data_IF_865728307067
#
_entry.id   IF_865728307067
#
_cell.length_a   1.000
_cell.length_b   1.000
_cell.length_c   1.000
_cell.angle_alpha   90.00
_cell.angle_beta   90.00
_cell.angle_gamma   90.00
#
_symmetry.space_group_name_H-M   'P 1'
#
loop_
_entity.id
_entity.type
_entity.pdbx_description
1 polymer ?
#
# COMPACT_ATOMS: atom_id res chain seq x y z
N UNK A 1 -20.21 9.84 8.19
CA UNK A 1 -19.70 8.69 7.94
C UNK A 1 -18.65 8.43 6.81
N UNK A 2 -17.60 7.53 7.22
CA UNK A 2 -16.91 6.76 6.45
C UNK A 2 -18.03 5.66 5.33
N UNK A 3 -17.63 5.70 4.39
CA UNK A 3 -18.41 5.21 3.39
C UNK A 3 -17.74 3.80 3.31
N UNK A 4 -18.45 2.71 2.93
CA UNK A 4 -18.25 1.37 3.31
C UNK A 4 -17.20 0.85 1.70
N UNK A 5 -15.94 1.22 1.76
CA UNK A 5 -15.07 1.53 0.59
C UNK A 5 -13.30 1.09 1.63
N UNK A 6 -13.01 0.73 0.84
CA UNK A 6 -11.51 -0.10 1.52
C UNK A 6 -10.65 0.63 0.57
N UNK A 7 -9.16 1.39 0.87
CA UNK A 7 -8.44 1.61 -0.21
C UNK A 7 -7.20 0.45 0.30
N UNK A 8 -6.20 0.05 0.06
CA UNK A 8 -5.52 -0.78 0.43
C UNK A 8 -4.32 -0.35 -0.41
N UNK A 9 -3.27 0.05 0.83
CA UNK A 9 -1.92 0.12 0.15
C UNK A 9 -1.05 -0.48 0.86
N UNK A 10 0.16 -0.62 -0.51
CA UNK A 10 1.09 -1.71 -0.29
C UNK A 10 1.84 -0.56 0.93
N UNK A 11 3.27 -1.28 1.57
CA UNK A 11 4.36 -0.27 1.99
C UNK A 11 5.55 -0.06 1.15
N UNK A 12 5.66 -0.98 1.12
CA UNK A 12 7.32 -0.79 0.31
C UNK A 12 7.22 -0.93 -0.50
N UNK A 13 7.34 0.44 -1.78
CA UNK A 13 7.50 0.70 -3.11
C UNK A 13 6.33 1.67 -3.42
N UNK A 14 5.45 2.27 -2.42
CA UNK A 14 4.10 2.65 -2.22
C UNK A 14 4.16 3.71 -1.35
N UNK A 15 4.39 3.64 0.07
CA UNK A 15 4.21 4.34 1.25
C UNK A 15 5.75 5.05 1.28
N UNK A 16 6.28 4.13 0.62
CA UNK A 16 7.63 4.17 1.24
C UNK A 16 8.54 4.42 0.20
N UNK A 17 10.12 4.89 -0.34
CA UNK A 17 10.55 4.62 -1.46
C UNK A 17 11.94 3.31 -1.60
N UNK A 18 11.21 2.34 -0.85
CA UNK A 18 12.12 1.06 -1.20
C UNK A 18 12.95 0.70 -2.12
N UNK A 19 12.20 0.76 -3.40
CA UNK A 19 12.69 0.43 -5.01
C UNK A 19 13.97 1.66 -4.85
N UNK A 20 13.70 2.48 -4.44
CA UNK A 20 14.79 3.52 -4.64
C UNK A 20 16.29 3.33 -4.07
N UNK A 21 16.60 1.91 -2.97
CA UNK A 21 17.72 1.41 -2.97
C UNK A 21 18.21 0.66 -3.80
N UNK A 22 18.86 0.03 -4.62
CA UNK A 22 19.70 -0.55 -5.71
C UNK A 22 19.63 -1.60 -4.81
N UNK A 23 20.04 -1.74 -3.38
CA UNK A 23 20.35 -2.58 -2.41
C UNK A 23 19.12 -3.07 -1.27
N UNK A 24 17.83 -2.36 -1.79
CA UNK A 24 16.91 -2.98 -1.29
C UNK A 24 16.63 -4.08 -0.65
N UNK A 25 16.65 -5.41 -1.44
CA UNK A 25 16.57 -6.74 -1.30
C UNK A 25 17.30 -7.25 -0.50
N UNK A 26 18.96 -6.93 -0.86
CA UNK A 26 20.18 -7.51 0.23
C UNK A 26 19.92 -7.15 1.73
N UNK A 27 19.35 -5.41 1.55
CA UNK A 27 19.74 -4.70 3.22
C UNK A 27 18.36 -5.20 4.01
N UNK A 28 17.01 -5.63 3.44
CA UNK A 28 16.10 -5.87 4.31
C UNK A 28 16.17 -7.01 5.20
N UNK A 29 17.94 -8.03 4.67
CA UNK A 29 17.97 -9.09 5.72
C UNK A 29 18.66 -8.25 6.62
N UNK A 30 19.14 -7.02 7.10
CA UNK A 30 19.72 -6.52 8.20
C UNK A 30 18.92 -6.01 8.79
N UNK A 31 19.20 -6.24 10.47
CA UNK A 31 18.01 -5.49 11.21
C UNK A 31 17.95 -4.56 11.33
N UNK A 32 17.05 -3.24 11.27
CA UNK A 32 17.12 -1.81 11.34
C UNK A 32 16.66 -1.31 10.14
N UNK A 33 17.06 -2.24 9.39
CA UNK A 33 16.68 -1.36 8.02
C UNK A 33 15.71 -0.91 7.70
N UNK A 34 14.44 -1.55 7.47
CA UNK A 34 13.35 -0.98 7.61
C UNK A 34 12.95 0.08 8.32
N UNK A 35 13.63 0.37 9.07
CA UNK A 35 13.25 1.77 9.83
C UNK A 35 14.16 2.76 9.11
N UNK A 36 15.11 2.97 8.36
CA UNK A 36 15.35 3.67 7.48
C UNK A 36 15.19 3.94 6.03
N UNK A 37 13.78 3.57 5.66
CA UNK A 37 13.80 3.44 4.69
C UNK A 37 13.00 5.19 4.51
N UNK A 38 12.83 6.27 3.38
CA UNK A 38 12.77 7.44 3.45
C UNK A 38 11.22 7.36 2.51
N UNK A 39 9.83 7.71 3.48
CA UNK A 39 8.51 7.98 3.22
C UNK A 39 8.23 8.66 2.00
N UNK A 40 7.49 8.40 1.21
CA UNK A 40 7.03 8.74 -0.49
C UNK A 40 6.56 9.90 0.12
N UNK A 41 7.17 11.34 -0.84
CA UNK A 41 6.79 12.60 -0.63
C UNK A 41 5.04 12.95 -1.00
N UNK A 42 4.59 13.65 -0.27
CA UNK A 42 3.14 13.81 -0.41
C UNK A 42 2.08 12.69 -0.55
N UNK A 43 2.71 11.21 0.18
CA UNK A 43 1.45 10.15 0.53
C UNK A 43 0.77 10.35 1.42
N UNK A 44 1.32 10.92 2.75
CA UNK A 44 0.55 11.21 3.95
C UNK A 44 -0.51 12.06 3.62
N UNK A 45 -0.47 13.10 2.91
CA UNK A 45 -1.68 13.99 2.60
C UNK A 45 -2.61 12.89 1.59
N UNK A 46 -2.54 12.34 0.42
CA UNK A 46 -3.39 11.65 0.66
C UNK A 46 -4.20 10.70 1.20
N UNK A 47 -2.98 9.71 1.85
CA UNK A 47 -3.77 8.88 2.79
C UNK A 47 -4.94 9.39 3.80
N UNK A 48 -4.64 10.90 4.39
CA UNK A 48 -5.60 11.52 4.81
C UNK A 48 -6.85 12.03 4.75
N UNK A 49 -6.70 12.37 3.27
CA UNK A 49 -7.58 12.90 2.52
C UNK A 49 -8.75 11.55 2.30
N UNK A 50 -8.26 10.26 1.64
CA UNK A 50 -8.67 9.09 1.58
C UNK A 50 -9.62 8.53 2.73
N UNK A 51 -8.64 8.71 4.10
CA UNK A 51 -9.29 8.11 5.05
C UNK A 51 -10.03 8.92 5.79
N UNK A 52 -10.38 10.05 5.49
CA UNK A 52 -11.82 11.56 5.91
C UNK A 52 -12.39 10.61 5.20
N UNK A 53 -13.05 10.17 3.87
CA UNK A 53 -13.95 9.52 3.22
C UNK A 53 -14.32 7.57 3.15
N UNK A 54 -13.53 7.11 3.56
CA UNK A 54 -13.39 5.79 3.47
C UNK A 54 -12.50 5.00 4.39
N UNK A 55 -12.25 4.08 4.13
CA UNK A 55 -11.37 3.09 5.02
C UNK A 55 -9.99 3.51 4.35
N UNK A 56 -8.80 4.07 5.00
CA UNK A 56 -7.46 3.47 4.21
C UNK A 56 -6.75 2.28 5.04
N UNK A 57 -6.30 1.26 4.65
CA UNK A 57 -5.44 -0.11 4.87
C UNK A 57 -4.25 -0.16 4.67
N UNK A 58 -3.28 -0.29 5.73
CA UNK A 58 -2.13 -0.77 4.89
C UNK A 58 -2.20 -2.51 5.15
N UNK A 59 -1.51 -2.73 3.60
CA UNK A 59 -1.49 -4.04 3.74
C UNK A 59 -0.13 -4.54 3.08
N UNK A 60 0.86 -4.73 4.03
CA UNK A 60 2.32 -5.15 3.80
C UNK A 60 3.12 -6.83 4.16
N UNK A 61 3.47 -6.88 3.12
CA UNK A 61 4.04 -8.24 3.35
C UNK A 61 5.24 -8.27 4.28
N UNK A 62 5.94 -8.86 5.40
CA UNK A 62 6.74 -8.94 5.83
C UNK A 62 7.70 -10.27 5.65
N UNK A 63 9.02 -10.21 5.32
CA UNK A 63 10.10 -11.58 5.30
C UNK A 63 9.65 -12.47 6.73
N UNK A 64 10.64 -13.30 6.07
CA UNK A 64 10.95 -14.40 7.38
C UNK A 64 11.85 -14.13 8.02
N UNK A 65 12.41 -12.88 8.78
CA UNK A 65 13.64 -12.37 9.89
C UNK A 65 12.81 -11.57 10.32
N UNK A 66 13.56 -12.21 12.11
CA UNK A 66 13.20 -12.06 13.20
C UNK A 66 13.34 -9.88 13.23
N UNK A 67 11.99 -9.75 14.11
CA UNK A 67 11.66 -8.13 14.12
C UNK A 67 11.61 -7.09 13.04
N UNK A 68 11.01 -8.11 12.34
CA UNK A 68 10.96 -7.09 11.07
C UNK A 68 9.25 -6.54 10.60
N UNK A 69 8.62 -7.03 11.35
CA UNK A 69 6.53 -6.50 11.75
C UNK A 69 7.14 -5.44 12.98
N UNK A 70 8.24 -5.56 13.57
CA UNK A 70 7.95 -4.45 14.95
C UNK A 70 8.59 -3.40 13.96
N UNK A 71 10.03 -3.09 13.32
CA UNK A 71 10.15 -2.15 12.83
C UNK A 71 9.87 -1.77 11.82
N UNK A 72 8.20 -2.32 11.01
CA UNK A 72 7.95 -1.88 10.05
C UNK A 72 6.69 -1.18 11.28
N UNK A 73 6.11 -1.40 12.38
CA UNK A 73 5.25 -0.61 13.09
C UNK A 73 5.87 0.55 14.10
N UNK A 74 7.37 0.83 14.04
CA UNK A 74 8.13 1.90 14.62
C UNK A 74 8.17 2.93 13.56
N UNK A 75 8.34 1.81 12.02
CA UNK A 75 8.53 3.12 10.85
C UNK A 75 7.54 3.32 10.76
N UNK A 76 6.01 3.38 10.97
CA UNK A 76 5.03 3.73 10.18
C UNK A 76 4.34 4.65 11.36
N UNK A 77 4.60 4.88 13.20
CA UNK A 77 4.91 5.13 14.00
C UNK A 77 5.21 6.68 13.84
N UNK A 78 6.26 6.22 13.10
CA UNK A 78 7.37 7.74 13.15
C UNK A 78 7.11 8.30 11.86
N UNK A 79 6.74 7.97 10.75
CA UNK A 79 6.62 8.71 9.42
C UNK A 79 5.24 8.58 9.07
N UNK A 80 4.01 8.17 9.23
CA UNK A 80 2.70 7.96 8.87
C UNK A 80 1.46 8.64 10.09
N UNK A 81 0.91 9.88 10.04
CA UNK A 81 -0.10 9.77 10.93
C UNK A 81 -1.09 9.24 11.56
N UNK A 82 -1.26 9.14 12.60
CA UNK A 82 -2.66 8.42 13.01
C UNK A 82 -3.88 8.28 12.05
N UNK A 83 -4.00 9.78 11.67
CA UNK A 83 -5.24 9.44 10.98
C UNK A 83 -5.38 9.20 9.39
N UNK A 84 -4.05 8.94 8.97
CA UNK A 84 -3.63 8.47 7.55
C UNK A 84 -4.31 7.39 7.03
N UNK A 85 -4.52 6.67 8.23
CA UNK A 85 -4.78 5.28 8.10
C UNK A 85 -6.48 4.74 9.16
N UNK A 86 -6.68 3.73 8.60
CA UNK A 86 -7.58 2.74 9.81
C UNK A 86 -7.33 1.39 10.18
N UNK A 87 -6.56 1.17 9.85
CA UNK A 87 -5.69 -0.06 10.06
C UNK A 87 -4.30 -0.59 8.97
N UNK A 88 -3.73 -1.95 9.14
CA UNK A 88 -2.74 -2.33 9.24
C UNK A 88 -2.75 -3.71 9.36
N UNK A 89 -2.34 -4.41 8.02
CA UNK A 89 -2.15 -6.12 7.90
C UNK A 89 -0.75 -6.47 7.27
N UNK A 90 -0.87 -7.49 8.45
CA UNK A 90 0.70 -7.86 8.00
C UNK A 90 0.86 -9.48 7.53
N UNK A 91 0.88 -9.23 6.26
CA UNK A 91 0.84 -10.23 5.27
C UNK A 91 2.31 -10.98 5.39
N UNK A 92 2.23 -12.51 5.95
CA UNK A 92 3.64 -13.22 5.94
C UNK A 92 4.01 -13.25 4.14
N UNK A 93 5.14 -13.34 4.14
CA UNK A 93 5.53 -13.23 2.61
C UNK A 93 5.10 -14.49 1.50
N UNK A 94 5.08 -15.16 2.25
CA UNK A 94 4.83 -16.19 1.41
C UNK A 94 3.16 -16.79 1.35
N UNK A 95 2.46 -15.90 1.65
CA UNK A 95 1.39 -15.58 1.49
C UNK A 95 0.44 -15.06 0.79
N UNK A 96 -0.45 -14.71 0.30
CA UNK A 96 -1.07 -13.85 -0.99
C UNK A 96 -1.98 -12.79 -0.10
N UNK A 97 -1.64 -11.39 -0.56
CA UNK A 97 -2.17 -10.12 -0.19
C UNK A 97 -4.13 -10.59 -0.36
N UNK A 98 -4.33 -10.72 -1.57
CA UNK A 98 -5.90 -11.22 -1.90
C UNK A 98 -6.47 -12.16 -0.69
N UNK A 99 -6.00 -12.49 0.06
CA UNK A 99 -6.65 -13.80 1.17
C UNK A 99 -7.01 -12.77 2.38
N UNK A 100 -6.54 -11.34 2.49
CA UNK A 100 -6.09 -10.58 3.87
C UNK A 100 -7.21 -9.46 3.81
N UNK A 101 -8.05 -9.30 2.03
CA UNK A 101 -8.98 -8.35 1.29
C UNK A 101 -10.46 -8.55 2.55
N UNK A 102 -11.14 -8.00 2.84
CA UNK A 102 -12.05 -7.95 3.20
C UNK A 102 -13.00 -7.98 2.31
N UNK A 103 -13.70 -9.38 2.39
CA UNK A 103 -14.48 -9.88 1.16
C UNK A 103 -15.98 -8.74 1.34
N UNK A 104 -16.87 -8.45 -0.03
CA UNK A 104 -18.10 -8.20 -0.17
C UNK A 104 -17.68 -6.48 -0.06
N UNK A 105 -16.63 -6.28 0.26
CA UNK A 105 -16.71 -4.51 0.38
C UNK A 105 -15.49 -4.03 -0.78
N UNK A 106 -16.27 -2.94 -1.47
CA UNK A 106 -16.14 -2.64 -2.31
C UNK A 106 -14.48 -2.00 -2.28
N UNK A 107 -13.10 -2.11 -3.26
CA UNK A 107 -12.01 -1.62 -2.84
C UNK A 107 -10.88 -1.76 -3.76
N UNK A 108 -10.38 -0.70 -3.62
CA UNK A 108 -9.17 -0.38 -4.13
C UNK A 108 -8.03 -0.80 -3.50
N UNK A 109 -6.86 -1.44 -4.89
CA UNK A 109 -5.71 -1.68 -4.20
C UNK A 109 -4.42 -1.22 -5.27
N UNK A 110 -3.48 -0.45 -4.12
CA UNK A 110 -2.08 0.35 -4.71
C UNK A 110 -1.16 -0.73 -4.59
N UNK A 111 -0.55 -0.92 -5.45
CA UNK A 111 0.82 -2.12 -5.24
C UNK A 111 1.74 -1.61 -6.11
N UNK A 112 3.29 -1.89 -5.96
CA UNK A 112 4.22 -1.77 -7.17
C UNK A 112 4.38 -3.62 -7.74
N UNK A 113 3.96 -3.99 -7.69
CA UNK A 113 3.89 -5.42 -7.94
C UNK A 113 2.55 -5.67 -8.77
N UNK A 114 2.87 -6.29 -9.98
CA UNK A 114 1.15 -6.62 -10.83
C UNK A 114 1.08 -8.07 -10.20
N UNK A 115 1.67 -8.88 -9.82
CA UNK A 115 1.41 -10.64 -9.17
C UNK A 115 0.45 -9.94 -8.26
N UNK A 116 0.83 -8.78 -7.12
CA UNK A 116 -0.20 -8.83 -5.80
C UNK A 116 -1.59 -7.90 -6.90
N UNK A 117 -1.51 -7.16 -7.51
CA UNK A 117 -2.58 -7.08 -8.29
C UNK A 117 -3.34 -8.07 -8.51
N UNK A 118 -3.13 -8.78 -9.83
CA UNK A 118 -3.63 -10.04 -10.21
C UNK A 118 -4.36 -10.66 -9.43
N UNK A 119 -4.00 -11.33 -8.19
CA UNK A 119 -4.47 -11.99 -7.22
C UNK A 119 -5.91 -10.97 -6.64
N UNK A 120 -5.34 -9.61 -6.09
CA UNK A 120 -6.38 -8.98 -5.90
C UNK A 120 -7.70 -8.25 -6.84
N UNK A 121 -7.30 -8.34 -8.16
CA UNK A 121 -8.23 -7.98 -9.73
C UNK A 121 -9.05 -9.29 -9.28
N UNK A 122 -8.34 -10.44 -9.12
CA UNK A 122 -9.41 -12.12 -9.30
C UNK A 122 -10.38 -11.58 -7.88
N UNK A 123 -10.08 -11.04 -6.97
CA UNK A 123 -10.68 -10.81 -5.87
C UNK A 123 -12.38 -9.54 -6.19
N UNK A 124 -12.05 -9.08 -7.21
CA UNK A 124 -13.17 -8.05 -7.37
C UNK A 124 -12.16 -6.51 -7.29
N UNK A 125 -11.59 -6.48 -7.08
CA UNK A 125 -10.45 -5.14 -6.66
C UNK A 125 -10.06 -3.89 -7.66
N UNK A 126 -10.77 -2.90 -7.97
CA UNK A 126 -9.93 -1.95 -8.47
C UNK A 126 -8.59 -1.70 -8.11
N UNK A 127 -7.96 -1.82 -9.35
CA UNK A 127 -5.93 -2.11 -9.06
C UNK A 127 -5.89 -0.63 -9.70
N UNK A 128 -4.68 -0.51 -8.75
CA UNK A 128 -4.01 0.85 -9.33
C UNK A 128 -2.64 0.29 -9.17
N UNK A 129 -1.39 0.39 -10.32
CA UNK A 129 0.06 -0.12 -10.18
C UNK A 129 0.87 1.46 -9.67
N UNK A 130 1.78 1.35 -8.28
CA UNK A 130 2.76 2.82 -8.59
C UNK A 130 4.22 2.09 -8.60
N UNK A 131 5.35 2.16 -8.99
CA UNK A 131 6.64 1.88 -9.37
C UNK A 131 7.40 3.04 -9.66
N UNK A 132 7.98 3.23 -8.85
CA UNK A 132 9.59 4.27 -9.32
C UNK A 132 10.25 3.77 -10.25
N UNK A 133 10.10 2.47 -10.71
CA UNK A 133 11.05 1.62 -11.67
C UNK A 133 10.52 1.06 -12.60
N UNK A 134 9.18 1.00 -12.69
CA UNK A 134 8.59 0.13 -13.58
C UNK A 134 6.93 1.08 -14.34
N UNK A 135 6.24 0.78 -15.53
CA UNK A 135 5.18 0.85 -15.80
C UNK A 135 4.69 0.00 -16.33
N UNK A 136 3.54 -0.18 -15.99
CA UNK A 136 2.42 -1.90 -16.28
C UNK A 136 1.86 -1.25 -17.31
N UNK A 137 1.88 -2.27 -18.19
CA UNK A 137 1.04 -2.23 -19.37
C UNK A 137 -0.27 -2.79 -18.94
N UNK A 138 -0.33 -3.41 -18.09
CA UNK A 138 -1.74 -4.24 -17.53
C UNK A 138 -2.72 -3.16 -16.82
N UNK A 139 -2.26 -2.51 -15.99
CA UNK A 139 -2.68 -1.86 -14.97
C UNK A 139 -2.69 -0.25 -15.22
N UNK A 140 -3.80 0.62 -14.69
CA UNK A 140 -3.40 2.28 -14.71
C UNK A 140 -2.26 2.31 -13.60
N UNK A 141 -1.34 3.10 -13.86
CA UNK A 141 -0.17 3.54 -13.60
C UNK A 141 -0.38 5.36 -12.67
N UNK A 142 -0.06 5.02 -11.12
CA UNK A 142 0.45 6.48 -10.86
C UNK A 142 1.39 6.82 -10.91
N UNK A 143 1.88 7.81 -11.12
CA UNK A 143 3.06 8.61 -11.49
C UNK A 143 3.66 9.15 -10.43
N UNK A 144 2.43 9.78 -9.31
CA UNK A 144 2.75 10.67 -7.72
C UNK A 144 1.80 10.44 -7.30
N UNK A 145 1.88 10.70 -5.82
CA UNK A 145 0.25 10.15 -4.92
C UNK A 145 -0.66 10.80 -5.14
N UNK A 146 -0.90 11.99 -6.26
CA UNK A 146 -2.02 13.07 -6.73
C UNK A 146 -2.91 12.12 -7.57
N UNK A 147 -2.23 11.08 -8.50
CA UNK A 147 -3.05 10.19 -9.51
C UNK A 147 -3.78 9.12 -9.03
N UNK A 148 -3.48 8.62 -7.21
CA UNK A 148 -3.60 7.90 -6.60
C UNK A 148 -5.25 8.70 -6.14
N UNK A 149 -5.33 9.77 -5.36
CA UNK A 149 -6.76 10.26 -5.28
C UNK A 149 -7.37 10.00 -6.47
N UNK A 150 -7.03 11.04 -7.39
CA UNK A 150 -7.49 10.92 -9.10
C UNK A 150 -8.61 9.65 -9.05
N UNK A 151 -8.08 8.66 -8.85
CA UNK A 151 -7.98 7.07 -9.34
C UNK A 151 -9.09 6.79 -8.68
N UNK A 152 -9.06 7.31 -7.11
CA UNK A 152 -10.05 6.93 -6.03
C UNK A 152 -11.47 7.49 -6.19
N UNK A 153 -11.23 8.42 -7.06
CA UNK A 153 -12.78 9.91 -6.53
C UNK A 153 -13.17 9.13 -7.95
N UNK A 154 -12.81 8.93 -8.79
CA UNK A 154 -13.35 8.23 -10.17
C UNK A 154 -14.25 6.95 -9.64
N UNK A 155 -13.19 5.64 -9.20
CA UNK A 155 -13.86 4.45 -8.65
C UNK A 155 -14.31 4.37 -7.77
N UNK A 156 -14.70 5.52 -6.72
CA UNK A 156 -15.39 5.71 -5.36
C UNK A 156 -16.81 6.14 -6.22
N UNK A 157 -16.78 6.67 -7.05
CA UNK A 157 -18.20 7.15 -7.84
C UNK A 157 -18.68 6.27 -8.23
N UNK A 158 -18.40 5.02 -8.53
CA UNK A 158 -19.03 3.84 -9.33
C UNK A 158 -20.27 3.48 -8.07
N UNK A 159 -19.78 3.67 -7.05
CA UNK A 159 -20.01 3.09 -5.72
C UNK A 159 -21.10 3.70 -5.11
N UNK A 160 -21.07 4.86 -5.35
CA UNK A 160 -21.99 6.05 -5.08
C UNK A 160 -23.63 6.15 -5.92
#
# INVERSE_FOLDING_TARGET
>A
MKNNFNCYFDEDGVINLFESDKNARKNMWILGYFETIPVREGICDIMQRINKESNVIILTKVIQRVGVTKEKSIWLNNNIPLDAYSDIIYVPYDEKKSDYIYPYTPSMVIDDKEENLDDCQRRGCHCLFLSDLKVSQKYDNAKMPEDIWKSYKKIKSIYQ
#
